data_IF_111346839750
#
_entry.id   IF_111346839750
#
_cell.length_a   1.000
_cell.length_b   1.000
_cell.length_c   1.000
_cell.angle_alpha   90.00
_cell.angle_beta   90.00
_cell.angle_gamma   90.00
#
_symmetry.space_group_name_H-M   'P 1'
#
loop_
_entity.id
_entity.type
_entity.pdbx_description
1 polymer ?
#
# COMPACT_ATOMS: atom_id res chain seq x y z
N UNK A 1 4.70 -18.79 -14.40
CA UNK A 1 3.69 -17.90 -13.42
C UNK A 1 2.81 -19.09 -13.08
N UNK A 2 2.73 -20.32 -12.89
CA UNK A 2 1.54 -21.19 -11.96
C UNK A 2 1.80 -20.91 -10.50
N UNK A 3 2.60 -20.38 -9.99
CA UNK A 3 2.55 -20.21 -8.48
C UNK A 3 1.85 -18.56 -8.33
N UNK A 4 2.07 -17.54 -9.42
CA UNK A 4 1.36 -16.42 -9.17
C UNK A 4 -0.25 -16.68 -8.67
N UNK A 5 -0.55 -17.52 -10.20
CA UNK A 5 -1.79 -18.20 -10.99
C UNK A 5 -2.72 -18.71 -9.78
N UNK A 6 -1.97 -20.03 -8.67
CA UNK A 6 -2.54 -20.16 -7.75
C UNK A 6 -2.38 -19.93 -6.14
N UNK A 7 -1.73 -18.74 -6.48
CA UNK A 7 -2.01 -18.07 -4.93
C UNK A 7 -3.07 -17.01 -5.18
N UNK A 8 -3.45 -16.55 -6.41
CA UNK A 8 -4.66 -15.67 -6.45
C UNK A 8 -6.26 -16.35 -6.54
N UNK A 9 -5.94 -17.78 -7.06
CA UNK A 9 -6.67 -18.55 -6.65
C UNK A 9 -7.32 -19.22 -5.70
N UNK A 10 -5.89 -19.23 -4.74
CA UNK A 10 -6.18 -19.48 -3.34
C UNK A 10 -6.23 -18.08 -2.31
N UNK A 11 -6.84 -16.96 -2.73
CA UNK A 11 -7.90 -16.59 -2.20
C UNK A 11 -8.47 -16.04 -2.37
N UNK A 12 -9.03 -15.87 -3.84
CA UNK A 12 -10.14 -15.76 -4.38
C UNK A 12 -11.47 -16.39 -4.08
N UNK A 13 -11.29 -17.90 -4.51
CA UNK A 13 -11.47 -19.40 -4.39
C UNK A 13 -11.60 -19.73 -2.71
N UNK A 14 -10.85 -19.76 -1.43
CA UNK A 14 -10.98 -20.32 -0.63
C UNK A 14 -10.71 -19.36 0.81
N UNK A 15 -10.87 -18.31 0.91
CA UNK A 15 -10.50 -17.05 1.85
C UNK A 15 -11.52 -15.87 2.22
N UNK A 16 -12.95 -16.59 0.69
CA UNK A 16 -13.94 -15.58 0.48
C UNK A 16 -14.75 -16.19 2.07
N UNK A 17 -15.64 -14.65 2.66
CA UNK A 17 -16.42 -15.21 3.61
C UNK A 17 -17.91 -15.62 3.25
N UNK A 18 -18.37 -15.91 3.90
CA UNK A 18 -19.63 -16.54 3.53
C UNK A 18 -20.97 -15.60 4.93
N UNK A 19 -21.67 -14.90 4.33
CA UNK A 19 -22.87 -14.97 5.56
C UNK A 19 -23.19 -16.10 6.22
N UNK A 20 -24.51 -15.65 6.94
CA UNK A 20 -25.12 -16.56 7.91
C UNK A 20 -26.32 -17.91 6.47
N UNK A 21 -26.33 -17.01 5.66
CA UNK A 21 -27.19 -17.93 4.25
C UNK A 21 -26.07 -19.16 4.07
N UNK A 22 -24.83 -18.73 4.21
CA UNK A 22 -23.83 -19.30 3.15
C UNK A 22 -23.15 -18.85 1.73
N UNK A 23 -23.81 -17.80 1.79
CA UNK A 23 -23.35 -17.03 0.61
C UNK A 23 -22.26 -16.17 0.65
N UNK A 24 -21.76 -15.99 -0.33
CA UNK A 24 -20.08 -15.30 -0.20
C UNK A 24 -20.30 -13.60 -0.62
N UNK A 25 -19.80 -13.38 0.57
CA UNK A 25 -20.06 -11.98 0.84
C UNK A 25 -18.84 -11.20 -0.43
N UNK A 26 -18.10 -11.61 -1.08
CA UNK A 26 -17.05 -11.02 -1.30
C UNK A 26 -15.85 -10.43 -0.57
N UNK A 27 -15.96 -10.66 0.51
CA UNK A 27 -14.94 -10.32 1.52
C UNK A 27 -14.10 -11.24 1.68
N UNK A 28 -12.79 -10.84 1.36
CA UNK A 28 -11.70 -11.59 1.85
C UNK A 28 -11.03 -11.88 3.22
N UNK A 29 -10.87 -12.92 3.45
CA UNK A 29 -10.17 -12.93 5.35
C UNK A 29 -8.34 -13.02 4.97
N UNK A 30 -7.71 -11.43 5.28
CA UNK A 30 -6.88 -11.78 5.68
C UNK A 30 -6.31 -12.27 7.13
N UNK A 31 -5.48 -13.23 7.33
CA UNK A 31 -5.18 -13.99 8.12
C UNK A 31 -3.77 -13.54 8.96
N UNK A 32 -3.43 -12.15 8.78
CA UNK A 32 -2.40 -11.41 8.88
C UNK A 32 -2.57 -10.80 10.80
N UNK A 33 -2.35 -11.47 11.62
CA UNK A 33 -2.45 -10.94 12.70
C UNK A 33 -4.20 -10.94 13.60
N UNK A 34 -4.91 -11.87 12.80
CA UNK A 34 -6.28 -12.05 12.83
C UNK A 34 -7.30 -11.08 12.48
N UNK A 35 -6.94 -9.67 11.47
CA UNK A 35 -7.61 -9.03 11.41
C UNK A 35 -8.49 -9.29 10.09
N UNK A 36 -9.09 -8.50 10.05
CA UNK A 36 -9.86 -8.25 8.66
C UNK A 36 -9.22 -7.03 8.16
N UNK A 37 -8.85 -7.31 7.03
CA UNK A 37 -8.03 -6.08 6.24
C UNK A 37 -8.94 -5.86 5.18
N UNK A 38 -8.99 -4.52 5.08
CA UNK A 38 -9.80 -3.72 3.50
C UNK A 38 -9.00 -3.61 2.64
N UNK A 39 -7.61 -2.70 2.54
CA UNK A 39 -6.79 -2.90 1.24
C UNK A 39 -6.68 -4.80 1.15
N UNK A 40 -6.63 -6.05 1.94
CA UNK A 40 -5.91 -7.45 1.49
C UNK A 40 -7.45 -7.78 0.24
N UNK A 41 -8.50 -7.06 0.33
CA UNK A 41 -9.14 -7.24 -0.65
C UNK A 41 -9.06 -6.54 -2.33
N UNK A 42 -7.96 -5.27 -2.22
CA UNK A 42 -7.59 -5.01 -3.27
C UNK A 42 -6.42 -5.54 -4.07
N UNK A 43 -5.69 -5.99 -3.33
CA UNK A 43 -4.27 -6.92 -3.80
C UNK A 43 -4.48 -7.92 -4.68
N UNK A 44 -5.79 -9.08 -4.53
CA UNK A 44 -6.13 -9.70 -5.75
C UNK A 44 -6.99 -9.15 -6.77
N UNK A 45 -6.86 -8.47 -6.67
CA UNK A 45 -7.74 -7.85 -8.09
C UNK A 45 -6.74 -7.08 -8.84
N UNK A 46 -5.68 -6.05 -8.27
CA UNK A 46 -4.25 -6.01 -8.88
C UNK A 46 -3.64 -6.55 -9.56
N UNK A 47 -3.34 -8.15 -8.73
CA UNK A 47 -2.58 -8.91 -8.84
C UNK A 47 -2.80 -9.83 -10.36
N UNK A 48 -4.39 -9.99 -10.21
CA UNK A 48 -5.23 -10.90 -11.64
C UNK A 48 -4.88 -10.03 -12.57
N UNK A 49 -5.12 -8.87 -12.63
CA UNK A 49 -4.47 -7.66 -13.79
C UNK A 49 -3.09 -8.27 -14.11
N UNK A 50 -2.37 -8.06 -13.50
CA UNK A 50 -0.70 -8.10 -13.87
C UNK A 50 -0.65 -9.59 -14.17
N UNK A 51 -0.62 -10.25 -13.87
CA UNK A 51 -1.02 -11.66 -14.20
C UNK A 51 -1.95 -11.94 -15.66
N UNK A 52 -2.78 -11.18 -15.96
CA UNK A 52 -3.64 -11.33 -17.54
C UNK A 52 -2.60 -10.44 -17.45
N UNK A 53 -2.41 -9.19 -18.43
CA UNK A 53 -1.03 -9.12 -18.41
C UNK A 53 0.29 -9.07 -18.99
N UNK A 54 0.67 -9.84 -18.13
CA UNK A 54 2.11 -10.49 -18.13
C UNK A 54 1.62 -11.70 -19.05
N UNK A 55 0.36 -12.92 -19.09
CA UNK A 55 0.45 -14.46 -19.64
C UNK A 55 -0.59 -14.20 -20.67
N UNK A 56 -1.53 -13.21 -20.46
CA UNK A 56 -2.32 -12.91 -21.97
C UNK A 56 -3.52 -14.95 -21.86
N UNK A 57 -3.80 -15.14 -20.29
CA UNK A 57 -4.28 -15.93 -19.74
C UNK A 57 -5.79 -15.84 -19.81
N UNK A 58 -6.31 -15.52 -21.09
CA UNK A 58 -7.88 -14.95 -21.18
C UNK A 58 -8.62 -16.24 -20.76
N UNK A 59 -8.70 -17.46 -20.81
CA UNK A 59 -9.59 -18.42 -20.35
C UNK A 59 -9.44 -18.48 -18.83
N UNK A 60 -8.57 -18.36 -17.93
CA UNK A 60 -8.70 -18.32 -16.75
C UNK A 60 -9.47 -17.04 -16.34
N UNK A 61 -8.67 -15.76 -16.86
CA UNK A 61 -9.71 -14.57 -16.94
C UNK A 61 -11.32 -14.91 -16.91
N UNK A 62 -11.64 -15.64 -18.12
CA UNK A 62 -13.49 -15.65 -17.98
C UNK A 62 -13.81 -16.69 -17.07
N UNK A 63 -12.99 -17.33 -16.50
CA UNK A 63 -13.82 -18.28 -15.38
C UNK A 63 -13.78 -18.18 -13.84
N UNK A 64 -12.34 -16.51 -13.48
CA UNK A 64 -12.28 -16.28 -12.16
C UNK A 64 -13.20 -14.71 -12.12
N UNK A 65 -13.26 -14.17 -13.41
CA UNK A 65 -13.87 -12.38 -13.37
C UNK A 65 -15.43 -12.83 -12.48
N UNK A 66 -16.17 -13.93 -12.13
CA UNK A 66 -16.93 -13.48 -11.17
C UNK A 66 -16.53 -13.63 -9.52
N UNK A 67 -16.02 -14.14 -9.70
CA UNK A 67 -15.22 -14.11 -8.28
C UNK A 67 -14.55 -12.49 -8.01
N UNK A 68 -13.82 -12.05 -8.77
CA UNK A 68 -13.15 -10.83 -8.68
C UNK A 68 -14.32 -9.87 -8.72
N UNK A 69 -15.16 -9.79 -9.33
CA UNK A 69 -16.44 -9.32 -9.26
C UNK A 69 -16.81 -8.95 -7.84
N UNK A 70 -17.60 -9.79 -7.41
CA UNK A 70 -17.70 -10.09 -5.75
C UNK A 70 -16.80 -8.89 -4.51
N UNK A 71 -15.35 -9.41 -5.11
CA UNK A 71 -14.30 -8.86 -4.45
C UNK A 71 -14.37 -7.05 -4.22
N UNK A 72 -14.90 -6.64 -5.95
CA UNK A 72 -14.72 -5.40 -6.03
C UNK A 72 -15.56 -4.93 -5.42
N UNK A 73 -17.47 -5.64 -5.47
CA UNK A 73 -18.33 -5.33 -4.95
C UNK A 73 -18.60 -5.47 -3.45
N UNK A 74 -17.78 -6.25 -2.89
CA UNK A 74 -17.37 -5.90 -1.52
C UNK A 74 -16.80 -4.72 -1.28
N UNK A 75 -15.97 -4.31 -2.01
CA UNK A 75 -15.24 -3.03 -1.52
C UNK A 75 -16.24 -1.23 -1.96
N UNK A 76 -16.73 -1.65 -2.84
CA UNK A 76 -17.54 -0.36 -3.37
C UNK A 76 -18.73 -0.89 -2.30
N UNK A 77 -19.10 -1.76 -1.65
CA UNK A 77 -20.37 -1.55 -0.66
C UNK A 77 -20.25 -1.19 0.95
N UNK A 78 -18.37 -0.56 0.78
CA UNK A 78 -17.55 -0.05 1.84
C UNK A 78 -17.55 1.35 1.89
N UNK A 79 -18.13 1.88 1.00
CA UNK A 79 -18.36 3.65 0.74
C UNK A 79 -19.39 3.93 1.05
N UNK A 80 -19.87 3.32 2.64
CA UNK A 80 -21.30 3.68 3.30
C UNK A 80 -22.17 5.01 3.55
N UNK A 81 -21.33 6.34 3.13
CA UNK A 81 -21.84 7.47 3.12
C UNK A 81 -22.01 8.21 2.10
N UNK A 82 -21.55 7.57 1.51
CA UNK A 82 -22.11 7.62 -0.86
C UNK A 82 -20.96 8.52 -0.78
N UNK A 83 -19.75 8.82 -0.76
CA UNK A 83 -19.29 10.10 -0.68
C UNK A 83 -18.14 9.59 -1.92
N UNK A 84 -17.79 8.16 -2.08
CA UNK A 84 -16.93 7.61 -2.98
C UNK A 84 -15.86 6.73 -2.54
N UNK A 85 -15.48 7.35 -0.87
CA UNK A 85 -14.52 6.58 -0.06
C UNK A 85 -14.84 5.67 0.28
N UNK A 86 -13.59 5.29 0.61
CA UNK A 86 -14.08 3.43 1.41
C UNK A 86 -13.59 3.64 2.91
N UNK A 87 -14.45 3.35 3.83
CA UNK A 87 -14.20 3.39 5.28
C UNK A 87 -14.45 2.24 5.69
N UNK A 88 -13.17 2.23 6.96
CA UNK A 88 -12.88 1.14 7.62
C UNK A 88 -13.50 1.94 9.05
N UNK A 89 -14.34 1.19 9.87
CA UNK A 89 -15.20 1.21 11.14
C UNK A 89 -13.54 1.27 12.27
N UNK A 90 -12.52 0.77 12.14
CA UNK A 90 -11.15 0.70 13.23
C UNK A 90 -10.46 -0.18 12.21
N UNK A 91 -9.09 0.65 13.56
CA UNK A 91 -7.69 0.12 12.29
C UNK A 91 -6.82 -0.74 13.76
N UNK A 92 -5.59 -0.98 12.95
CA UNK A 92 -4.43 -1.85 14.25
C UNK A 92 -5.55 -3.26 14.50
N UNK A 93 -4.73 -4.35 15.00
CA UNK A 93 -4.80 -5.35 15.73
C UNK A 93 -5.87 -5.68 16.83
N UNK A 94 -5.86 -4.57 17.16
CA UNK A 94 -6.56 -4.45 18.82
C UNK A 94 -7.80 -5.05 18.92
N UNK A 95 -8.01 -4.70 17.89
CA UNK A 95 -9.90 -4.80 17.89
C UNK A 95 -11.08 -5.49 16.91
N UNK A 96 -9.81 -6.63 16.16
CA UNK A 96 -10.73 -7.21 15.18
C UNK A 96 -10.53 -8.65 15.62
N UNK A 97 -10.21 -8.97 16.08
CA UNK A 97 -10.02 -10.14 16.79
C UNK A 97 -11.78 -10.76 17.49
N UNK A 98 -12.12 -9.73 17.90
CA UNK A 98 -13.82 -9.83 18.59
C UNK A 98 -14.97 -9.06 17.94
N UNK A 99 -14.95 -8.29 16.93
CA UNK A 99 -15.71 -7.99 16.49
C UNK A 99 -15.90 -7.62 15.03
N UNK A 100 -17.11 -7.45 14.65
CA UNK A 100 -17.37 -7.52 13.15
C UNK A 100 -16.45 -6.13 12.23
N UNK A 101 -15.69 -5.62 13.10
CA UNK A 101 -14.74 -4.14 12.56
C UNK A 101 -13.57 -4.51 11.41
N UNK A 102 -13.89 -3.81 10.50
CA UNK A 102 -13.04 -4.19 9.70
C UNK A 102 -11.53 -2.84 9.60
N UNK A 103 -9.82 -3.42 9.62
CA UNK A 103 -8.98 -2.50 9.61
C UNK A 103 -9.21 -2.07 8.64
N UNK A 104 -8.63 -0.70 8.15
CA UNK A 104 -8.21 -0.14 6.92
C UNK A 104 -7.04 -0.85 6.04
N UNK A 105 -5.62 -1.03 6.70
CA UNK A 105 -4.73 -1.76 6.36
C UNK A 105 -4.06 -2.75 7.03
N UNK A 106 -2.96 -3.21 6.37
CA UNK A 106 -1.57 -3.82 7.33
C UNK A 106 -1.12 -3.04 8.60
N UNK A 107 -1.47 -2.03 8.73
CA UNK A 107 -0.60 -0.95 9.70
C UNK A 107 -1.39 -1.07 11.08
N UNK A 108 -0.79 -2.38 11.15
CA UNK A 108 -1.70 -2.77 12.69
C UNK A 108 -1.27 -2.16 14.38
N UNK A 109 -0.12 -1.46 14.29
CA UNK A 109 -0.41 -0.07 15.29
C UNK A 109 -0.32 0.84 15.27
N UNK A 110 -0.83 1.27 14.44
CA UNK A 110 -1.58 2.73 13.78
C UNK A 110 -3.10 2.61 14.25
N UNK A 111 -3.64 3.60 15.02
CA UNK A 111 -4.88 4.07 14.88
C UNK A 111 -5.91 4.48 13.46
N UNK A 112 -4.91 4.07 12.35
CA UNK A 112 -5.70 4.53 11.54
C UNK A 112 -6.89 4.43 10.96
N UNK A 113 -7.92 4.97 10.86
CA UNK A 113 -9.05 4.62 10.04
C UNK A 113 -10.17 5.63 9.68
N UNK A 114 -11.53 4.85 9.31
CA UNK A 114 -12.44 5.80 8.64
C UNK A 114 -12.31 6.07 7.80
N UNK A 115 -11.90 6.80 6.69
CA UNK A 115 -11.36 7.24 5.62
C UNK A 115 -9.50 7.16 5.27
N UNK A 116 -8.93 6.48 5.20
CA UNK A 116 -7.41 6.25 5.12
C UNK A 116 -6.68 6.31 3.50
N UNK A 117 -5.81 7.07 3.79
CA UNK A 117 -5.84 7.03 1.95
C UNK A 117 -4.52 5.83 1.22
N UNK A 118 -4.65 5.31 2.29
CA UNK A 118 -3.65 4.16 1.32
C UNK A 118 -4.70 2.88 1.08
N UNK A 119 -5.33 2.40 1.64
CA UNK A 119 -6.53 1.90 1.25
C UNK A 119 -7.36 2.11 0.24
N UNK A 120 -7.43 3.86 0.30
CA UNK A 120 -8.40 4.14 -1.28
C UNK A 120 -7.15 4.20 -1.92
N UNK A 121 -5.98 4.43 -2.16
CA UNK A 121 -5.53 4.84 -2.86
C UNK A 121 -5.14 3.02 -3.78
N UNK A 122 -4.87 1.77 -2.89
CA UNK A 122 -4.85 0.65 -3.25
C UNK A 122 -6.89 0.32 -4.53
N UNK A 123 -7.94 0.59 -3.44
CA UNK A 123 -9.23 0.38 -4.17
C UNK A 123 -9.39 1.11 -5.78
N UNK A 124 -9.07 2.64 -5.58
CA UNK A 124 -8.69 3.12 -6.74
C UNK A 124 -8.29 2.28 -8.03
N UNK A 125 -6.86 1.62 -7.80
CA UNK A 125 -5.98 1.33 -8.44
C UNK A 125 -6.77 -0.10 -8.80
N UNK A 126 -7.38 -1.08 -7.75
CA UNK A 126 -8.22 -2.24 -8.37
C UNK A 126 -9.03 -2.04 -8.85
N UNK A 127 -10.01 -0.92 -8.56
CA UNK A 127 -11.28 -0.94 -9.30
C UNK A 127 -10.98 -0.55 -11.08
N UNK A 128 -9.55 0.16 -11.21
CA UNK A 128 -9.12 0.50 -12.65
C UNK A 128 -8.77 -0.41 -13.72
N UNK A 129 -7.82 -1.67 -12.92
CA UNK A 129 -7.36 -3.27 -13.07
C UNK A 129 -8.72 -3.83 -13.40
N UNK A 130 -9.96 -4.01 -12.50
CA UNK A 130 -11.05 -4.61 -13.11
C UNK A 130 -12.00 -4.66 -14.06
N UNK A 131 -11.95 -2.81 -14.07
CA UNK A 131 -12.51 -2.43 -14.95
C UNK A 131 -12.16 -2.71 -16.84
N UNK A 132 -10.58 -2.61 -16.49
CA UNK A 132 -9.45 -2.90 -18.04
C UNK A 132 -10.05 -4.80 -18.32
N UNK A 133 -9.90 -5.18 -17.00
CA UNK A 133 -9.66 -6.81 -17.56
C UNK A 133 -11.51 -7.03 -17.76
N UNK A 134 -12.19 -6.45 -17.22
CA UNK A 134 -13.87 -6.76 -18.04
C UNK A 134 -13.89 -6.32 -19.18
N UNK A 135 -13.54 -5.09 -19.59
CA UNK A 135 -13.20 -4.55 -21.01
C UNK A 135 -12.55 -5.79 -21.95
N UNK A 136 -11.29 -6.11 -21.79
CA UNK A 136 -10.59 -6.98 -22.51
C UNK A 136 -11.47 -8.77 -22.87
N UNK A 137 -12.48 -8.49 -21.56
CA UNK A 137 -13.74 -9.27 -22.14
C UNK A 137 -14.67 -9.30 -22.81
N UNK A 138 -14.84 -8.04 -23.15
CA UNK A 138 -15.79 -7.54 -23.60
C UNK A 138 -17.30 -7.10 -23.10
N UNK A 139 -16.74 -6.93 -21.49
CA UNK A 139 -18.43 -6.86 -20.81
C UNK A 139 -18.07 -5.40 -20.14
N UNK A 140 -19.06 -4.64 -21.83
CA UNK A 140 -19.38 -3.19 -21.53
C UNK A 140 -19.34 -2.41 -19.77
N UNK A 141 -20.86 -3.17 -19.99
CA UNK A 141 -21.73 -2.39 -18.89
C UNK A 141 -20.99 -2.68 -17.52
N UNK A 142 -19.95 -3.70 -17.20
CA UNK A 142 -19.17 -3.69 -15.78
C UNK A 142 -18.15 -3.00 -15.86
N UNK A 143 -17.50 -3.19 -16.81
CA UNK A 143 -15.80 -2.12 -17.23
C UNK A 143 -16.67 -0.37 -16.82
N UNK A 144 -17.94 -0.13 -16.97
CA UNK A 144 -18.36 1.36 -17.22
C UNK A 144 -18.88 1.64 -15.43
N UNK A 145 -19.14 0.38 -14.82
CA UNK A 145 -19.43 0.45 -13.01
C UNK A 145 -18.24 0.38 -12.58
N UNK A 146 -16.85 -0.34 -12.71
CA UNK A 146 -15.94 -0.47 -11.94
C UNK A 146 -15.26 0.94 -12.32
N UNK A 147 -15.14 1.37 -13.68
CA UNK A 147 -14.58 2.88 -14.20
C UNK A 147 -15.49 3.99 -13.07
N UNK A 148 -16.77 3.87 -12.88
CA UNK A 148 -17.23 5.10 -12.42
C UNK A 148 -16.91 5.19 -10.57
N UNK A 149 -16.93 3.65 -10.41
CA UNK A 149 -16.25 3.27 -9.15
C UNK A 149 -14.71 4.17 -8.66
N UNK A 150 -13.67 3.91 -9.60
CA UNK A 150 -12.97 4.27 -9.74
C UNK A 150 -12.61 6.29 -9.80
N UNK A 151 -13.71 6.41 -10.55
CA UNK A 151 -14.04 7.51 -11.00
C UNK A 151 -14.52 8.64 -9.69
N UNK A 152 -15.08 8.33 -8.89
CA UNK A 152 -15.90 8.66 -7.95
C UNK A 152 -14.92 8.65 -6.34
N UNK A 153 -14.58 7.76 -6.41
CA UNK A 153 -12.97 7.71 -5.77
C UNK A 153 -12.42 8.72 -5.63
N UNK A 154 -11.61 8.87 -6.92
CA UNK A 154 -10.50 9.89 -7.03
C UNK A 154 -10.74 11.30 -7.05
N UNK A 155 -12.75 11.22 -7.16
CA UNK A 155 -12.25 12.98 -7.63
C UNK A 155 -13.15 13.18 -5.59
N UNK A 156 -13.24 12.12 -4.80
CA UNK A 156 -13.45 12.44 -3.35
C UNK A 156 -11.91 12.76 -2.68
N UNK A 157 -11.02 11.59 -3.19
CA UNK A 157 -10.08 11.43 -2.61
C UNK A 157 -9.13 12.82 -2.51
N UNK A 158 -8.66 13.82 -2.87
CA UNK A 158 -7.63 14.91 -2.79
C UNK A 158 -8.43 15.56 -2.26
N UNK A 159 -9.52 16.58 -2.38
CA UNK A 159 -10.45 16.78 -1.66
C UNK A 159 -10.35 16.85 0.11
N UNK A 160 -10.96 15.66 0.32
CA UNK A 160 -10.80 14.75 1.76
C UNK A 160 -9.12 14.79 2.24
N UNK A 161 -8.28 14.56 1.71
CA UNK A 161 -7.31 14.13 2.43
C UNK A 161 -6.25 14.66 2.34
N UNK A 162 -6.17 15.67 1.41
CA UNK A 162 -5.19 16.86 1.54
C UNK A 162 -5.39 17.99 2.71
N UNK A 163 -4.25 18.26 3.28
CA UNK A 163 -4.12 19.34 4.10
C UNK A 163 -2.96 20.40 3.40
N UNK A 164 -4.32 21.28 3.47
CA UNK A 164 -3.24 22.92 2.81
C UNK A 164 -2.69 23.40 3.26
N UNK A 165 -2.47 23.22 4.83
CA UNK A 165 -1.50 23.81 5.91
C UNK A 165 0.06 23.47 5.60
N UNK A 166 -0.10 22.04 5.74
CA UNK A 166 1.14 21.30 5.15
C UNK A 166 1.63 20.81 3.69
N UNK A 167 0.53 21.14 3.20
CA UNK A 167 0.89 20.50 1.15
C UNK A 167 0.87 19.14 0.99
N UNK A 168 1.07 18.52 2.21
CA UNK A 168 0.78 17.00 1.79
C UNK A 168 -0.61 16.20 2.17
N UNK A 169 -0.66 14.75 1.97
CA UNK A 169 -1.95 14.21 2.37
C UNK A 169 -1.73 13.95 3.79
N UNK A 170 -2.90 13.94 4.23
CA UNK A 170 -3.24 12.77 5.95
C UNK A 170 -3.30 11.67 5.35
N UNK A 171 -2.48 11.32 6.27
CA UNK A 171 -2.39 9.68 6.43
C UNK A 171 -4.10 9.03 6.26
N UNK A 172 -4.85 9.61 6.75
CA UNK A 172 -6.43 9.38 7.21
C UNK A 172 -7.08 10.22 7.68
N UNK A 173 -8.44 10.30 7.42
CA UNK A 173 -9.13 11.08 8.21
C UNK A 173 -10.31 10.09 9.09
N UNK A 174 -10.24 11.09 10.36
CA UNK A 174 -11.10 10.17 11.38
C UNK A 174 -12.50 10.22 11.10
N UNK A 175 -13.61 9.97 12.06
CA UNK A 175 -15.24 10.14 12.10
C UNK A 175 -15.44 10.96 12.42
N UNK A 176 -14.86 12.00 13.29
CA UNK A 176 -14.94 13.05 14.27
C UNK A 176 -14.67 14.28 13.06
N UNK A 177 -13.69 14.09 11.82
CA UNK A 177 -13.60 15.10 10.92
C UNK A 177 -11.88 15.59 10.83
N UNK A 178 -11.26 14.46 11.69
CA UNK A 178 -10.12 15.18 12.47
C UNK A 178 -9.00 14.33 11.18
N UNK A 179 -8.30 15.53 10.13
CA UNK A 179 -6.92 14.85 9.66
C UNK A 179 -6.28 14.68 10.18
N UNK A 180 -5.77 13.41 9.84
CA UNK A 180 -4.14 12.88 10.96
C UNK A 180 -2.77 13.04 9.93
N UNK A 181 -2.20 14.09 9.67
CA UNK A 181 -1.30 14.32 8.66
C UNK A 181 0.44 13.91 9.67
N UNK A 182 0.95 13.11 9.55
CA UNK A 182 2.49 12.67 10.18
C UNK A 182 3.62 12.95 8.70
N UNK A 183 3.35 13.75 7.41
CA UNK A 183 4.25 14.00 6.76
C UNK A 183 4.57 12.61 5.97
N UNK A 184 4.05 11.55 5.66
CA UNK A 184 4.20 10.16 5.18
C UNK A 184 4.62 10.22 3.71
N UNK A 185 5.79 9.55 3.50
CA UNK A 185 6.13 9.75 2.05
C UNK A 185 5.90 8.64 1.56
N UNK A 186 5.56 7.15 1.50
CA UNK A 186 5.01 6.04 1.34
C UNK A 186 3.77 6.78 1.31
N UNK A 187 2.79 7.12 1.86
CA UNK A 187 1.17 7.54 1.13
C UNK A 187 1.47 8.81 0.10
N UNK A 188 1.74 9.87 0.64
CA UNK A 188 1.72 10.83 -0.91
C UNK A 188 2.65 10.38 -2.06
N UNK A 189 3.61 9.36 -1.70
CA UNK A 189 3.80 8.90 -3.07
C UNK A 189 3.13 7.88 -4.16
N UNK A 190 2.17 6.98 -2.93
CA UNK A 190 1.35 6.04 -3.31
C UNK A 190 -0.08 6.72 -4.44
N UNK A 191 -0.21 8.02 -3.67
CA UNK A 191 -1.28 8.34 -4.22
C UNK A 191 -1.20 9.43 -5.66
N UNK A 192 0.56 9.79 -5.71
CA UNK A 192 0.79 10.52 -6.96
C UNK A 192 0.92 9.14 -8.00
N UNK A 193 1.88 8.02 -7.74
CA UNK A 193 1.98 6.95 -8.62
C UNK A 193 0.84 6.59 -9.32
N UNK A 194 -0.59 6.47 -8.32
CA UNK A 194 -1.97 5.28 -8.95
C UNK A 194 -2.54 7.21 -9.67
N UNK A 195 -2.08 8.25 -9.89
CA UNK A 195 -2.60 9.39 -9.99
C UNK A 195 -4.01 10.09 -9.60
N UNK A 196 -3.93 9.88 -8.45
CA UNK A 196 -5.06 10.41 -7.33
C UNK A 196 -4.54 12.05 -7.66
N UNK A 197 -3.26 12.31 -7.21
CA UNK A 197 -3.06 13.98 -6.64
C UNK A 197 -3.32 14.66 -8.21
N UNK A 198 -3.43 15.68 -8.02
CA UNK A 198 -3.46 16.29 -9.26
C UNK A 198 -1.93 16.59 -9.99
N UNK A 199 -1.93 16.67 -10.98
CA UNK A 199 -0.40 16.91 -11.22
C UNK A 199 0.83 17.77 -10.93
N UNK A 200 -0.14 19.49 -10.74
CA UNK A 200 0.96 20.46 -9.95
C UNK A 200 0.85 20.45 -8.14
N UNK A 201 0.38 19.47 -8.04
CA UNK A 201 -0.17 19.52 -6.38
C UNK A 201 1.03 18.10 -6.30
N UNK A 202 1.30 16.83 -7.07
CA UNK A 202 2.23 15.97 -6.84
C UNK A 202 3.58 16.83 -6.91
N UNK A 203 3.93 17.31 -7.80
CA UNK A 203 4.75 18.02 -7.97
C UNK A 203 5.19 18.71 -6.59
N UNK A 204 4.94 19.68 -6.29
CA UNK A 204 4.64 20.83 -5.17
C UNK A 204 4.79 19.84 -3.73
N UNK A 205 3.78 18.74 -3.88
CA UNK A 205 3.91 17.60 -2.44
C UNK A 205 5.45 16.84 -2.66
N UNK A 206 6.14 16.92 -3.44
CA UNK A 206 7.01 15.19 -3.36
C UNK A 206 8.05 17.06 -2.91
N UNK A 207 8.34 17.91 -3.80
CA UNK A 207 9.34 19.33 -2.78
C UNK A 207 9.15 19.42 -1.32
N UNK A 208 7.75 19.38 -0.87
CA UNK A 208 7.13 19.56 0.63
C UNK A 208 8.09 18.49 1.49
N UNK A 209 8.06 17.07 0.45
CA UNK A 209 8.52 15.77 1.28
C UNK A 209 10.11 16.03 1.51
N UNK A 210 10.33 16.48 0.43
CA UNK A 210 12.12 16.47 0.48
C UNK A 210 12.53 17.80 1.53
N UNK A 211 11.75 18.88 1.23
CA UNK A 211 11.98 19.67 2.57
C UNK A 211 11.66 19.19 3.86
N UNK A 212 11.02 18.51 4.05
CA UNK A 212 10.71 18.04 5.35
C UNK A 212 11.70 16.68 5.98
N UNK A 213 12.08 16.03 4.85
CA UNK A 213 13.40 15.07 5.15
C UNK A 213 14.69 15.99 5.61
N UNK A 214 14.49 17.09 5.21
CA UNK A 214 15.61 18.00 5.45
C UNK A 214 15.97 19.03 7.02
N UNK A 215 14.17 19.27 6.78
CA UNK A 215 13.91 19.78 8.33
C UNK A 215 14.15 18.33 9.63
N UNK A 216 13.83 17.33 9.36
CA UNK A 216 14.21 16.38 10.72
C UNK A 216 15.89 15.96 9.83
N UNK A 217 16.24 16.45 9.48
CA UNK A 217 18.22 15.41 9.21
C UNK A 217 17.56 14.13 8.76
N UNK A 218 16.76 13.65 7.99
CA UNK A 218 16.51 12.35 7.34
C UNK A 218 17.66 12.50 6.48
N UNK A 219 18.61 11.40 6.47
CA UNK A 219 19.56 11.70 5.58
C UNK A 219 19.51 9.60 5.24
N UNK A 220 19.00 9.04 5.61
CA UNK A 220 19.47 7.57 5.14
C UNK A 220 18.46 7.07 4.06
N UNK A 221 18.74 7.53 3.21
CA UNK A 221 18.08 6.64 1.74
C UNK A 221 18.81 5.57 0.90
N UNK A 222 19.96 4.92 1.97
CA UNK A 222 20.42 3.85 1.56
C UNK A 222 19.60 2.73 2.35
N UNK A 223 19.09 3.09 3.11
CA UNK A 223 17.88 2.26 4.09
C UNK A 223 16.47 1.92 3.57
N UNK A 224 16.05 2.60 2.60
CA UNK A 224 14.81 3.58 2.27
C UNK A 224 14.03 4.14 2.82
N UNK A 225 12.71 4.68 2.81
CA UNK A 225 11.98 5.30 3.60
C UNK A 225 11.41 4.96 4.72
N UNK A 226 11.46 6.21 5.73
CA UNK A 226 10.27 6.66 7.06
C UNK A 226 9.00 5.98 6.49
N UNK A 227 8.27 5.43 7.64
CA UNK A 227 6.78 5.07 7.59
C UNK A 227 6.18 6.68 7.30
N UNK A 228 6.27 7.43 8.27
CA UNK A 228 6.12 9.22 8.62
C UNK A 228 7.46 10.12 8.94
N UNK A 229 7.14 11.00 8.74
CA UNK A 229 8.54 12.28 9.06
C UNK A 229 8.10 13.02 10.34
N UNK A 230 6.98 12.72 10.96
CA UNK A 230 6.52 13.49 12.29
C UNK A 230 6.14 12.45 13.45
N UNK A 231 6.48 12.60 14.11
CA UNK A 231 5.89 11.78 15.32
C UNK A 231 4.92 11.56 15.24
N UNK A 232 3.81 10.16 15.35
CA UNK A 232 2.51 10.10 15.74
C UNK A 232 2.04 10.42 16.96
N UNK A 233 1.20 11.08 17.29
CA UNK A 233 0.43 11.79 18.37
C UNK A 233 0.37 10.38 19.24
N UNK A 234 -0.03 10.65 20.91
CA UNK A 234 -0.73 9.52 21.61
C UNK A 234 -1.75 9.50 21.50
N UNK A 235 -2.37 8.25 21.28
CA UNK A 235 -3.74 7.76 21.13
C UNK A 235 -3.91 7.48 19.59
N UNK A 236 -2.99 8.14 18.41
CA UNK A 236 -3.16 7.66 17.15
C UNK A 236 -1.91 6.19 16.95
N UNK A 237 -1.14 5.41 17.84
CA UNK A 237 -0.29 4.22 18.28
C UNK A 237 -0.95 3.68 19.07
N UNK A 238 -1.82 2.65 18.97
CA UNK A 238 -2.52 1.78 19.96
C UNK A 238 -1.92 0.93 20.74
N UNK A 239 -0.29 0.89 20.26
CA UNK A 239 0.40 0.02 21.53
C UNK A 239 2.20 0.57 21.58
N UNK A 240 2.49 0.00 22.89
CA UNK A 240 3.70 0.24 22.66
C UNK A 240 4.15 -1.23 21.68
N UNK A 241 4.56 -0.71 20.18
CA UNK A 241 4.43 -1.17 18.74
C UNK A 241 5.18 -2.20 19.78
N UNK A 242 5.43 -3.63 19.43
CA UNK A 242 5.96 -5.02 19.26
C UNK A 242 7.39 -4.43 20.32
N UNK A 243 7.44 -4.29 21.65
CA UNK A 243 8.85 -3.95 21.82
C UNK A 243 9.53 -2.68 21.39
N UNK A 244 9.05 -1.66 21.22
CA UNK A 244 9.64 -0.18 21.02
C UNK A 244 9.72 0.51 22.65
N UNK A 245 10.49 0.44 22.88
CA UNK A 245 10.38 1.49 24.32
C UNK A 245 9.76 2.74 24.28
N UNK A 246 9.09 2.94 25.29
CA UNK A 246 8.56 4.44 25.12
C UNK A 246 9.31 4.74 25.87
N UNK A 247 9.62 6.52 25.62
CA UNK A 247 10.47 7.30 25.70
C UNK A 247 9.82 7.77 27.49
N UNK A 248 10.71 8.39 28.39
CA UNK A 248 10.59 9.07 29.78
C UNK A 248 9.21 9.42 29.92
N UNK A 249 9.05 10.20 28.75
CA UNK A 249 7.27 10.93 28.55
C UNK A 249 6.15 10.36 28.65
N UNK A 250 6.59 8.99 28.28
CA UNK A 250 5.57 8.09 27.93
C UNK A 250 5.21 8.18 26.36
N UNK A 251 5.66 9.18 25.58
CA UNK A 251 5.81 8.49 24.41
C UNK A 251 6.29 7.44 23.66
N UNK A 252 5.76 6.93 22.55
CA UNK A 252 6.23 6.06 21.46
C UNK A 252 7.51 6.60 21.28
N UNK A 253 8.38 5.67 21.55
CA UNK A 253 9.55 6.15 20.07
C UNK A 253 9.76 6.47 18.57
N UNK A 254 9.98 7.62 18.54
CA UNK A 254 10.26 7.74 17.13
C UNK A 254 11.15 7.25 16.56
N UNK A 255 11.05 7.09 15.24
CA UNK A 255 12.00 6.10 14.03
C UNK A 255 11.86 4.94 14.19
N UNK A 256 11.12 4.03 14.95
CA UNK A 256 10.92 2.52 14.96
C UNK A 256 9.49 1.94 14.63
N UNK A 257 9.75 1.08 13.79
CA UNK A 257 8.74 0.57 13.13
C UNK A 257 7.41 1.19 12.41
N UNK A 258 6.32 1.20 12.83
CA UNK A 258 5.22 1.98 12.14
C UNK A 258 5.39 3.54 12.94
N UNK A 259 6.19 4.05 13.86
CA UNK A 259 6.42 5.23 14.08
C UNK A 259 7.81 5.89 13.62
N UNK A 260 8.01 6.22 12.44
CA UNK A 260 9.06 6.82 11.43
C UNK A 260 9.96 5.37 11.27
N UNK A 261 9.74 4.28 11.39
CA UNK A 261 10.80 3.48 11.07
C UNK A 261 10.60 3.15 9.44
N UNK A 262 12.18 2.64 8.97
CA UNK A 262 12.55 2.49 7.46
C UNK A 262 11.99 1.24 6.81
N UNK A 263 11.29 1.27 6.05
CA UNK A 263 11.12 -0.12 5.11
C UNK A 263 12.14 0.51 3.81
N UNK A 264 12.73 -0.62 3.30
CA UNK A 264 13.20 -0.59 1.67
C UNK A 264 11.94 -0.65 1.07
N UNK A 265 10.72 -1.14 1.25
CA UNK A 265 9.42 -1.61 0.27
C UNK A 265 9.02 0.12 0.23
N UNK A 266 9.00 0.91 0.94
CA UNK A 266 8.28 2.40 0.93
C UNK A 266 8.84 3.02 0.08
N UNK A 267 9.96 2.67 -0.41
CA UNK A 267 10.81 3.87 -1.68
C UNK A 267 9.94 3.54 -2.81
N UNK A 268 9.43 2.16 -3.29
CA UNK A 268 9.45 2.37 -4.78
C UNK A 268 8.46 3.47 -5.54
N UNK A 269 6.90 3.19 -4.42
CA UNK A 269 5.69 4.47 -4.99
C UNK A 269 6.96 5.45 -5.34
N UNK A 270 7.75 6.32 -4.20
CA UNK A 270 8.20 7.33 -4.06
C UNK A 270 9.11 7.84 -4.96
N UNK A 271 9.95 6.61 -5.61
CA UNK A 271 10.99 6.62 -7.29
C UNK A 271 9.69 6.81 -8.19
N UNK A 272 8.39 6.20 -8.10
CA UNK A 272 8.06 6.11 -9.33
C UNK A 272 7.14 7.58 -9.51
N UNK A 273 6.38 8.14 -8.38
CA UNK A 273 5.89 9.47 -8.24
C UNK A 273 6.76 10.71 -8.91
N UNK A 274 8.72 10.08 -8.53
CA UNK A 274 9.02 11.42 -9.32
C UNK A 274 9.34 10.79 -10.65
N UNK A 275 9.17 9.51 -11.14
CA UNK A 275 9.29 9.37 -12.94
C UNK A 275 8.36 9.97 -13.28
N UNK A 276 7.00 9.86 -12.31
CA UNK A 276 5.55 10.35 -13.22
C UNK A 276 5.41 11.39 -13.49
N UNK A 277 6.38 12.84 -12.39
CA UNK A 277 6.25 14.18 -12.89
C UNK A 277 7.59 14.58 -13.34
N UNK A 278 8.39 13.41 -13.99
CA UNK A 278 9.64 13.56 -14.84
C UNK A 278 10.71 14.24 -13.84
N UNK A 279 10.58 14.13 -12.69
CA UNK A 279 12.16 14.35 -11.83
C UNK A 279 12.63 13.38 -11.32
N UNK A 280 13.26 13.02 -12.48
CA UNK A 280 13.85 11.76 -13.10
C UNK A 280 15.43 11.77 -11.46
N UNK A 281 16.03 12.90 -11.43
CA UNK A 281 17.04 13.04 -10.86
C UNK A 281 16.92 12.56 -9.59
N UNK A 282 15.48 12.66 -9.09
CA UNK A 282 15.68 12.77 -7.49
C UNK A 282 15.00 11.15 -7.50
N UNK A 283 14.07 10.61 -8.39
CA UNK A 283 13.95 9.24 -8.02
C UNK A 283 15.19 8.09 -8.22
N UNK A 284 16.07 8.63 -9.61
CA UNK A 284 17.63 8.26 -9.36
C UNK A 284 18.46 8.22 -7.93
N UNK A 285 18.27 9.26 -7.22
CA UNK A 285 19.15 9.55 -6.15
C UNK A 285 18.96 8.75 -4.84
N UNK A 286 17.24 8.33 -4.95
CA UNK A 286 16.65 7.26 -3.98
C UNK A 286 17.37 5.82 -4.08
N UNK A 287 16.92 5.15 -5.50
CA UNK A 287 17.26 4.43 -6.06
C UNK A 287 18.76 4.26 -6.43
N UNK A 288 19.51 5.03 -6.17
CA UNK A 288 21.29 4.81 -6.41
C UNK A 288 21.37 4.34 -4.79
N UNK A 289 20.93 5.07 -4.24
CA UNK A 289 21.45 4.96 -2.41
C UNK A 289 21.37 3.53 -2.03
N UNK A 290 20.15 3.00 -2.54
CA UNK A 290 19.60 1.42 -1.91
C UNK A 290 20.35 0.27 -2.82
N UNK A 291 21.28 0.82 -4.01
CA UNK A 291 22.11 -0.27 -5.03
C UNK A 291 23.16 -0.96 -4.00
N UNK A 292 23.36 -0.52 -3.59
CA UNK A 292 24.96 -1.09 -2.72
C UNK A 292 24.23 -2.20 -1.92
N UNK A 293 23.33 -1.75 -0.57
CA UNK A 293 22.94 -2.73 0.20
C UNK A 293 21.95 -3.71 -1.03
N UNK A 294 21.29 -3.65 -1.53
CA UNK A 294 20.59 -4.64 -2.57
C UNK A 294 21.91 -5.49 -3.24
N UNK A 295 22.75 -5.27 -3.55
CA UNK A 295 24.11 -6.34 -4.25
C UNK A 295 24.62 -6.72 -2.88
N UNK A 296 24.49 -6.56 -1.93
CA UNK A 296 25.05 -7.54 -0.42
C UNK A 296 23.73 -8.32 -0.16
N UNK A 297 22.92 -7.95 -0.71
CA UNK A 297 21.57 -8.83 -0.32
C UNK A 297 20.65 -8.68 1.56
N UNK A 298 21.46 -7.44 1.18
CA UNK A 298 20.98 -6.46 2.96
C UNK A 298 19.38 -7.02 2.89
N UNK A 299 18.69 -6.21 1.89
CA UNK A 299 16.75 -6.73 1.83
C UNK A 299 16.26 -7.72 1.21
N UNK A 300 17.54 -8.92 1.08
CA UNK A 300 16.73 -10.13 0.87
C UNK A 300 16.95 -11.10 2.55
N UNK A 301 17.76 -10.24 3.51
CA UNK A 301 18.36 -11.31 4.66
C UNK A 301 17.04 -11.32 5.42
N UNK A 302 16.07 -12.26 4.90
CA UNK A 302 14.81 -12.26 5.88
C UNK A 302 15.55 -13.31 6.88
N UNK A 303 14.80 -13.20 8.04
CA UNK A 303 15.23 -13.91 9.20
C UNK A 303 14.30 -15.58 9.11
N UNK A 304 15.52 -16.33 9.57
CA UNK A 304 14.83 -17.78 9.54
C UNK A 304 15.74 -17.69 10.95
N UNK A 305 16.10 -17.34 11.72
CA UNK A 305 16.79 -17.01 13.26
C UNK A 305 16.33 -15.62 14.61
N UNK A 306 16.56 -16.35 15.48
CA UNK A 306 16.08 -14.97 16.52
C UNK A 306 17.49 -14.08 16.90
N UNK A 307 18.58 -14.69 16.20
CA UNK A 307 19.81 -14.19 16.29
C UNK A 307 19.99 -12.82 15.28
N UNK A 308 19.57 -13.04 14.06
CA UNK A 308 19.62 -12.35 12.95
C UNK A 308 18.46 -11.27 12.69
N UNK A 309 17.58 -11.07 13.44
CA UNK A 309 16.59 -10.00 13.53
C UNK A 309 16.29 -9.29 12.16
N UNK A 310 15.02 -9.75 11.59
CA UNK A 310 14.88 -9.84 10.53
C UNK A 310 14.91 -8.37 10.29
N UNK A 311 14.89 -7.79 8.65
CA UNK A 311 15.37 -6.71 8.25
C UNK A 311 14.45 -6.30 7.20
N UNK A 312 12.75 -6.09 8.20
CA UNK A 312 11.82 -5.70 7.66
C UNK A 312 11.89 -4.29 8.05
N UNK A 313 12.45 -4.16 8.79
CA UNK A 313 12.09 -2.43 9.58
C UNK A 313 13.40 -2.03 10.05
N UNK A 314 14.49 -1.09 9.96
CA UNK A 314 15.25 -0.40 10.19
C UNK A 314 15.26 0.87 11.09
N UNK A 315 16.08 1.44 12.39
CA UNK A 315 16.20 2.47 13.14
C UNK A 315 16.61 3.65 11.86
N UNK A 316 16.18 4.67 12.19
CA UNK A 316 17.32 6.20 11.52
C UNK A 316 18.79 6.22 11.44
N UNK A 317 19.12 5.34 12.80
CA UNK A 317 20.71 4.75 12.27
C UNK A 317 21.15 3.64 11.91
N UNK A 318 19.98 2.62 11.16
CA UNK A 318 20.40 1.64 10.70
C UNK A 318 20.26 0.33 11.53
N UNK A 319 19.81 0.69 12.87
CA UNK A 319 19.69 -0.72 13.60
C UNK A 319 18.48 -1.79 13.00
N UNK A 320 18.81 -2.93 13.08
CA UNK A 320 17.58 -3.60 12.98
C UNK A 320 16.58 -3.26 13.98
N UNK A 321 14.88 -3.41 13.38
CA UNK A 321 13.86 -3.01 14.49
C UNK A 321 12.90 -4.07 14.27
N UNK A 322 12.65 -4.65 13.28
CA UNK A 322 12.07 -6.01 12.28
C UNK A 322 12.14 -7.34 13.14
N UNK A 323 11.23 -8.18 12.73
CA UNK A 323 11.29 -9.47 13.15
C UNK A 323 11.51 -10.72 11.78
N UNK A 324 11.10 -9.60 10.62
CA UNK A 324 10.86 -10.70 9.66
C UNK A 324 11.83 -10.21 8.61
N UNK A 325 12.27 -10.92 7.52
CA UNK A 325 12.07 -10.22 6.32
C UNK A 325 11.77 -9.99 4.92
N UNK A 326 10.97 -9.36 4.45
CA UNK A 326 10.65 -8.87 3.39
C UNK A 326 11.83 -9.48 1.67
N UNK A 327 10.77 -10.50 1.58
CA UNK A 327 11.33 -10.43 -0.03
C UNK A 327 10.77 -9.78 -1.07
N UNK A 328 9.50 -8.83 -0.30
CA UNK A 328 9.12 -8.16 -1.20
C UNK A 328 9.85 -7.30 -1.58
N UNK A 329 10.32 -6.41 -0.26
CA UNK A 329 11.28 -5.19 -0.75
C UNK A 329 12.46 -5.35 -1.38
N UNK A 330 13.21 -6.63 -1.99
CA UNK A 330 13.55 -6.69 -3.02
C UNK A 330 12.86 -6.47 -4.46
N UNK A 331 11.89 -7.01 -4.11
CA UNK A 331 11.57 -7.32 -5.49
C UNK A 331 10.85 -5.91 -5.92
N UNK A 332 10.44 -5.14 -4.88
CA UNK A 332 10.17 -3.39 -4.73
C UNK A 332 11.17 -2.64 -5.78
N UNK A 333 11.97 -3.47 -5.07
CA UNK A 333 13.47 -2.54 -5.75
C UNK A 333 13.96 -2.48 -7.21
N UNK A 334 12.98 -3.76 -7.29
CA UNK A 334 13.70 -4.42 -8.89
C UNK A 334 12.37 -3.85 -9.27
N UNK A 335 11.37 -3.92 -9.09
CA UNK A 335 10.05 -2.94 -9.75
C UNK A 335 10.59 -1.41 -10.50
N UNK A 336 11.28 -1.09 -8.99
CA UNK A 336 11.87 0.52 -9.47
C UNK A 336 12.35 0.57 -10.38
N UNK A 337 13.83 -0.27 -10.73
CA UNK A 337 14.34 -0.55 -11.67
C UNK A 337 14.02 -0.76 -13.20
N UNK A 338 12.68 -1.42 -13.23
CA UNK A 338 12.10 -2.02 -14.20
C UNK A 338 11.29 -0.39 -14.37
N UNK A 339 10.83 0.27 -13.52
CA UNK A 339 10.35 1.78 -14.12
C UNK A 339 11.57 2.81 -14.54
N UNK A 340 12.89 2.62 -14.10
CA UNK A 340 13.62 3.21 -14.68
C UNK A 340 14.00 3.34 -16.00
N UNK A 341 13.70 1.50 -16.52
CA UNK A 341 14.57 1.09 -17.55
C UNK A 341 13.16 0.13 -18.23
N UNK A 342 12.71 0.52 -19.09
CA UNK A 342 11.36 -0.23 -19.47
C UNK A 342 11.39 -0.95 -20.29
N UNK A 343 12.56 -1.32 -20.96
CA UNK A 343 13.74 -1.70 -21.95
C UNK A 343 13.60 -3.26 -21.12
N UNK A 344 14.55 -3.20 -20.09
CA UNK A 344 14.41 -3.83 -19.53
C UNK A 344 13.44 -4.95 -19.17
N UNK A 345 12.27 -4.07 -19.01
CA UNK A 345 11.33 -5.10 -18.67
C UNK A 345 10.91 -6.46 -19.67
N UNK A 346 10.60 -5.90 -20.74
CA UNK A 346 10.76 -6.85 -21.90
C UNK A 346 12.10 -7.59 -22.15
N UNK A 347 12.80 -7.54 -22.12
CA UNK A 347 13.76 -8.22 -21.74
C UNK A 347 13.88 -9.71 -20.81
N UNK A 348 13.30 -9.00 -19.69
CA UNK A 348 13.71 -9.89 -18.70
C UNK A 348 12.44 -10.81 -18.26
N UNK A 349 11.21 -10.34 -18.87
CA UNK A 349 9.96 -10.75 -18.85
C UNK A 349 9.71 -11.97 -20.18
N UNK A 350 10.14 -11.45 -21.32
CA UNK A 350 10.34 -12.54 -22.39
C UNK A 350 10.14 -14.08 -22.33
N UNK A 351 11.70 -14.24 -21.62
CA UNK A 351 12.17 -15.93 -21.35
C UNK A 351 10.69 -16.08 -20.25
N UNK A 352 10.38 -15.65 -19.42
CA UNK A 352 8.98 -16.16 -18.19
C UNK A 352 8.23 -16.13 -19.34
N UNK A 353 7.68 -15.61 -20.44
CA UNK A 353 6.16 -15.58 -20.84
C UNK A 353 5.97 -16.74 -21.94
N UNK A 354 7.15 -17.53 -22.18
CA UNK A 354 7.23 -18.47 -23.05
C UNK A 354 7.50 -20.04 -22.35
#
# INVERSE_FOLDING_TARGET
MPLVRRTIEYWIDTKMIKDASGAETGELICYWAYAHFIDANAGPLIAAWDYVEATGDRDWLVRKIGRLEKVADFLISRDVDGDGLIEATQSGNLHTLKQPNRSCAWWDAVNCGHKDAYTNALCYRAFRCLADLETQLGRTAQATRYTAAADRLKAAFFPTLYNEKTGLLGWWRSEDGTLHDYAAPTICALAIDYGLVPTDAARAMLDRLWQKMEEVQFTRLDLGLPTNLVPLHPGAYLQPAYGAPKQPDGRDTFGIYMNGGISAGHSLHFIAAHYQVGDTARGDRVLEAMLPRQFRGEFQNGVQDQASKGIDWTTWDGQPSGYEGYLADSFRFLQAVLMREPALRMKLLRPVLR
#
